data_IF_430523260779
#
_entry.id   IF_430523260779
#
_cell.length_a   1.000
_cell.length_b   1.000
_cell.length_c   1.000
_cell.angle_alpha   90.00
_cell.angle_beta   90.00
_cell.angle_gamma   90.00
#
_symmetry.space_group_name_H-M   'P 1'
#
loop_
_entity.id
_entity.type
_entity.pdbx_description
1 polymer ?
#
# COMPACT_ATOMS: atom_id res chain seq x y z
N UNK A 1 -11.26 -11.35 11.05
CA UNK A 1 -12.22 -10.69 11.06
C UNK A 1 -12.95 -10.45 9.84
N UNK A 2 -12.86 -10.67 8.67
CA UNK A 2 -13.08 -10.79 7.47
C UNK A 2 -14.19 -11.71 6.85
N UNK A 3 -13.87 -12.91 8.25
CA UNK A 3 -14.87 -14.25 7.71
C UNK A 3 -15.67 -14.11 8.66
N UNK A 4 -15.81 -12.91 9.61
CA UNK A 4 -16.66 -13.31 11.05
C UNK A 4 -17.90 -12.34 10.55
N UNK A 5 -17.84 -11.55 9.64
CA UNK A 5 -18.55 -10.10 8.82
C UNK A 5 -18.95 -10.65 7.70
N UNK A 6 -18.48 -11.49 6.69
CA UNK A 6 -18.80 -11.54 4.82
C UNK A 6 -20.21 -12.00 5.00
N UNK A 7 -20.77 -12.77 5.63
CA UNK A 7 -22.41 -12.80 6.08
C UNK A 7 -23.34 -11.46 6.26
N UNK A 8 -22.58 -10.48 6.56
CA UNK A 8 -22.63 -9.30 6.83
C UNK A 8 -23.06 -8.41 5.94
N UNK A 9 -22.41 -8.73 4.88
CA UNK A 9 -21.95 -7.58 3.44
C UNK A 9 -21.00 -6.84 4.17
N UNK A 10 -20.33 -7.08 5.19
CA UNK A 10 -18.98 -6.05 5.65
C UNK A 10 -17.97 -6.66 5.07
N UNK A 11 -16.91 -6.25 4.03
CA UNK A 11 -15.50 -6.30 3.71
C UNK A 11 -14.64 -6.09 4.74
N UNK A 12 -13.28 -6.89 4.85
CA UNK A 12 -12.56 -6.00 5.43
C UNK A 12 -10.95 -6.84 5.12
N UNK A 13 -10.28 -5.54 4.80
CA UNK A 13 -8.99 -5.85 3.82
C UNK A 13 -7.74 -5.36 4.40
N UNK A 14 -6.50 -5.44 4.15
CA UNK A 14 -5.65 -4.71 4.34
C UNK A 14 -4.37 -4.35 3.40
N UNK A 15 -4.07 -2.97 3.81
CA UNK A 15 -2.96 -2.51 2.64
C UNK A 15 -1.86 -2.32 3.16
N UNK A 16 -0.88 -2.94 2.63
CA UNK A 16 0.86 -2.93 3.21
C UNK A 16 1.19 -1.41 2.30
N UNK A 17 1.41 0.07 2.39
CA UNK A 17 2.32 0.53 1.79
C UNK A 17 4.19 -0.04 2.12
N UNK A 18 4.98 0.28 0.83
CA UNK A 18 6.18 0.07 1.44
C UNK A 18 6.24 1.78 1.61
N UNK A 19 7.60 2.51 0.96
CA UNK A 19 8.09 3.46 1.23
C UNK A 19 7.34 4.93 0.81
N UNK A 20 6.93 5.62 1.45
CA UNK A 20 5.95 6.60 0.78
C UNK A 20 6.75 7.81 0.89
N UNK A 21 6.63 8.84 -0.66
CA UNK A 21 7.73 10.16 0.49
C UNK A 21 7.13 11.00 0.39
N UNK A 22 7.20 10.98 1.92
CA UNK A 22 6.38 11.95 3.34
C UNK A 22 7.24 13.21 3.56
N UNK A 23 6.80 14.01 4.34
CA UNK A 23 7.87 15.12 4.85
C UNK A 23 9.43 14.28 5.72
N UNK A 24 8.35 13.32 6.67
CA UNK A 24 9.63 12.70 7.71
C UNK A 24 10.51 12.24 6.38
N UNK A 25 10.56 11.23 4.95
CA UNK A 25 11.36 10.64 4.31
C UNK A 25 12.61 12.17 3.53
N UNK A 26 11.51 12.81 3.46
CA UNK A 26 12.28 14.19 2.88
C UNK A 26 13.50 14.90 3.94
N UNK A 27 13.02 14.29 5.16
CA UNK A 27 14.20 15.23 6.25
C UNK A 27 15.46 14.22 6.18
N UNK A 28 15.51 12.95 5.39
CA UNK A 28 16.81 11.81 5.32
C UNK A 28 17.82 12.62 4.28
N UNK A 29 18.66 12.24 4.40
CA UNK A 29 19.75 13.09 3.75
C UNK A 29 19.81 12.53 1.94
N UNK A 30 20.51 12.93 1.20
CA UNK A 30 20.12 12.10 0.07
C UNK A 30 20.76 10.78 -0.06
N UNK A 31 21.91 10.36 0.22
CA UNK A 31 22.26 9.53 0.24
C UNK A 31 21.68 8.25 0.72
N UNK A 32 20.96 8.32 2.57
CA UNK A 32 20.16 7.71 2.55
C UNK A 32 18.78 7.00 1.83
N UNK A 33 18.50 8.21 1.52
CA UNK A 33 16.99 8.46 0.72
C UNK A 33 17.49 7.37 -0.72
N UNK A 34 18.49 7.02 -1.23
CA UNK A 34 18.68 6.99 -2.41
C UNK A 34 18.61 5.08 -1.81
N UNK A 35 19.19 5.14 -0.86
CA UNK A 35 19.45 3.34 -0.43
C UNK A 35 17.93 2.77 0.05
N UNK A 36 17.36 3.44 0.23
CA UNK A 36 16.01 3.20 0.44
C UNK A 36 15.37 2.68 -0.74
N UNK A 37 15.72 3.92 -1.98
CA UNK A 37 14.52 3.83 -3.05
C UNK A 37 15.57 2.39 -3.98
N UNK A 38 16.72 2.70 -3.50
CA UNK A 38 17.23 0.99 -4.78
C UNK A 38 16.92 -0.06 -3.74
N UNK A 39 16.21 -0.35 -2.77
CA UNK A 39 15.04 -1.66 -2.47
C UNK A 39 13.59 -1.51 -3.22
N UNK A 40 13.28 -0.67 -3.63
CA UNK A 40 11.92 -0.68 -4.18
C UNK A 40 12.60 -0.98 -6.02
N UNK A 41 12.05 -2.29 -6.12
CA UNK A 41 12.09 -2.44 -8.14
C UNK A 41 11.74 -1.66 -8.67
N UNK A 42 10.76 -0.99 -8.86
CA UNK A 42 10.07 0.21 -9.42
C UNK A 42 10.97 1.44 -9.80
N UNK A 43 11.96 1.47 -8.64
CA UNK A 43 12.82 2.22 -8.78
C UNK A 43 12.23 4.22 -8.36
N UNK A 44 11.66 4.21 -7.31
CA UNK A 44 10.94 5.41 -6.36
C UNK A 44 10.57 5.16 -5.46
N UNK A 45 10.44 6.23 -5.01
CA UNK A 45 9.47 5.71 -3.38
C UNK A 45 8.23 6.38 -3.99
N UNK A 46 7.06 5.17 -3.17
CA UNK A 46 5.57 5.66 -3.62
C UNK A 46 5.14 7.21 -3.03
N UNK A 47 3.95 7.61 -3.90
CA UNK A 47 3.36 8.69 -3.34
C UNK A 47 2.29 8.12 -2.42
N UNK A 48 1.52 9.03 -1.72
CA UNK A 48 0.36 9.17 -0.77
C UNK A 48 -0.81 8.89 -1.80
N UNK A 49 -0.92 9.62 -2.80
CA UNK A 49 -1.91 9.45 -3.87
C UNK A 49 -2.26 8.18 -4.32
N UNK A 50 -1.31 7.18 -4.45
CA UNK A 50 -1.36 5.59 -4.64
C UNK A 50 -1.64 5.18 -3.61
N UNK A 51 -1.52 5.51 -2.62
CA UNK A 51 -1.79 4.28 -1.54
C UNK A 51 -3.85 5.06 -1.05
N UNK A 52 -3.74 6.05 -1.17
CA UNK A 52 -5.28 6.47 -1.32
C UNK A 52 -6.03 5.88 -2.55
N UNK A 53 -5.31 5.52 -3.49
CA UNK A 53 -6.25 5.52 -4.50
C UNK A 53 -6.50 3.91 -4.60
N UNK A 54 -5.38 3.12 -4.03
CA UNK A 54 -6.16 1.42 -3.54
C UNK A 54 -7.19 1.61 -2.74
N UNK A 55 -6.83 2.09 -1.47
CA UNK A 55 -8.00 2.42 -0.61
C UNK A 55 -9.15 2.36 -1.14
N UNK A 56 -9.73 3.89 -1.63
CA UNK A 56 -10.56 4.04 -2.33
C UNK A 56 -11.09 3.04 -3.23
N UNK A 57 -10.35 2.94 -4.03
CA UNK A 57 -11.02 1.13 -4.93
C UNK A 57 -11.56 0.05 -3.73
N UNK A 58 -10.94 0.03 -2.79
CA UNK A 58 -11.26 -1.72 -2.13
C UNK A 58 -12.76 -0.77 -0.88
N UNK A 59 -12.28 -0.02 -1.69
CA UNK A 59 -13.92 0.96 -0.76
C UNK A 59 -14.87 0.54 -1.21
N UNK A 60 -14.73 0.81 -2.57
CA UNK A 60 -16.36 1.20 -3.75
C UNK A 60 -16.71 -0.35 -4.07
N UNK A 61 -17.94 0.04 -4.70
CA UNK A 61 -18.59 -1.72 -5.02
C UNK A 61 -18.10 -2.50 -5.79
N UNK A 62 -17.28 -1.66 -6.90
CA UNK A 62 -16.01 -2.63 -7.74
C UNK A 62 -15.09 -3.26 -6.96
N UNK A 63 -15.15 -3.18 -5.99
CA UNK A 63 -14.14 -4.51 -5.15
C UNK A 63 -15.00 -5.24 -4.19
N UNK A 64 -16.23 -5.67 -4.95
CA UNK A 64 -17.58 -6.04 -3.76
C UNK A 64 -16.87 -7.46 -3.52
N UNK A 65 -16.24 -8.36 -4.49
CA UNK A 65 -16.07 -9.67 -4.07
C UNK A 65 -14.50 -10.00 -3.47
N UNK A 66 -14.21 -9.04 -3.18
CA UNK A 66 -12.69 -8.57 -2.72
C UNK A 66 -12.82 -8.92 -0.79
N UNK A 67 -12.16 -9.47 0.00
CA UNK A 67 -12.44 -9.68 1.31
C UNK A 67 -11.47 -10.20 1.78
N UNK A 68 -10.87 -10.08 2.99
CA UNK A 68 -9.77 -10.77 3.60
C UNK A 68 -8.31 -10.78 3.09
N UNK A 69 -7.89 -9.90 2.31
CA UNK A 69 -7.10 -10.07 1.64
C UNK A 69 -6.21 -8.75 1.94
N UNK A 70 -5.00 -9.36 1.90
CA UNK A 70 -3.42 -8.41 2.14
C UNK A 70 -3.36 -7.41 0.75
N UNK A 71 -2.99 -6.34 0.43
CA UNK A 71 -2.61 -5.88 -0.42
C UNK A 71 -1.18 -4.89 -0.13
N UNK A 72 0.12 -5.52 -0.72
CA UNK A 72 1.21 -4.67 -0.86
C UNK A 72 1.26 -4.14 -1.97
N UNK A 73 1.64 -2.59 -1.39
CA UNK A 73 1.70 -1.38 -2.54
C UNK A 73 3.26 -0.37 -2.64
N UNK A 74 3.97 -1.36 -2.64
CA UNK A 74 5.52 -1.21 -2.25
C UNK A 74 6.41 -0.93 -3.42
N UNK A 75 6.43 -1.09 -4.64
CA UNK A 75 6.48 -0.71 -5.92
C UNK A 75 7.89 -2.19 -5.94
N UNK A 76 7.14 -3.41 -5.97
CA UNK A 76 7.85 -4.52 -5.34
C UNK A 76 8.63 -5.10 -4.32
N UNK A 77 8.84 -4.55 -3.32
CA UNK A 77 9.83 -4.32 -2.63
C UNK A 77 10.00 -5.96 -1.80
N UNK A 78 8.17 -6.04 -1.52
CA UNK A 78 8.46 -7.31 -0.71
C UNK A 78 8.26 -8.70 -1.93
N UNK A 79 8.64 -8.58 -3.61
CA UNK A 79 8.56 -9.71 -4.23
C UNK A 79 10.11 -9.70 -4.80
N UNK A 80 11.12 -8.90 -3.94
CA UNK A 80 12.46 -9.17 -4.14
C UNK A 80 12.51 -9.97 -3.27
#
# INVERSE_FOLDING_TARGET
AALEYAAHNIRINAVGPGFIDTPLLKALDDEMKQQIISLHPIGRLGKSEEIAELILWLSSDKASFVNGSYHPIDGGYLAN
#
